data_IF_141637463125
#
_entry.id   IF_141637463125
#
_cell.length_a   1.000
_cell.length_b   1.000
_cell.length_c   1.000
_cell.angle_alpha   90.00
_cell.angle_beta   90.00
_cell.angle_gamma   90.00
#
_symmetry.space_group_name_H-M   'P 1'
#
loop_
_entity.id
_entity.type
_entity.pdbx_description
1 polymer ?
#
# COMPACT_ATOMS: atom_id res chain seq x y z
N UNK A 1 -25.48 -73.97 62.18
CA UNK A 1 -26.48 -74.54 61.59
C UNK A 1 -27.33 -72.98 60.44
N UNK A 2 -27.64 -73.21 59.58
CA UNK A 2 -28.33 -72.92 58.45
C UNK A 2 -28.07 -71.06 58.38
N UNK A 3 -28.69 -70.49 57.29
CA UNK A 3 -29.35 -70.81 55.80
C UNK A 3 -29.00 -70.15 55.12
N UNK A 4 -29.05 -70.42 53.84
CA UNK A 4 -29.48 -69.43 52.74
C UNK A 4 -29.95 -68.12 52.68
N UNK A 5 -29.57 -67.65 51.79
CA UNK A 5 -30.17 -67.64 50.39
C UNK A 5 -29.81 -66.91 48.98
N UNK A 6 -29.63 -67.09 48.00
CA UNK A 6 -30.02 -66.37 46.89
C UNK A 6 -29.40 -64.92 45.82
N UNK A 7 -28.84 -65.57 45.30
CA UNK A 7 -28.12 -64.90 44.38
C UNK A 7 -29.35 -64.07 43.32
N UNK A 8 -29.46 -62.37 43.57
CA UNK A 8 -30.11 -62.06 42.21
C UNK A 8 -29.13 -61.22 41.42
N UNK A 9 -28.83 -62.29 40.00
CA UNK A 9 -28.04 -61.66 39.08
C UNK A 9 -28.82 -60.35 38.20
N UNK A 10 -28.16 -59.25 38.34
CA UNK A 10 -28.72 -57.95 37.92
C UNK A 10 -27.99 -58.22 36.74
N UNK A 11 -28.33 -58.46 35.76
CA UNK A 11 -27.86 -58.11 34.56
C UNK A 11 -28.08 -56.43 33.82
N UNK A 12 -27.18 -56.08 34.11
CA UNK A 12 -26.95 -54.62 33.88
C UNK A 12 -26.69 -54.18 32.31
N UNK A 13 -27.20 -54.32 31.50
CA UNK A 13 -27.27 -54.34 29.39
C UNK A 13 -26.67 -53.02 29.57
N UNK A 14 -25.29 -53.07 29.22
CA UNK A 14 -24.59 -51.63 28.90
C UNK A 14 -24.37 -51.26 27.57
N UNK A 15 -25.85 -50.78 27.48
CA UNK A 15 -25.75 -49.80 25.55
C UNK A 15 -24.68 -48.82 25.95
N UNK A 16 -23.82 -49.71 24.63
CA UNK A 16 -22.76 -48.50 24.08
C UNK A 16 -23.32 -47.73 22.92
N UNK A 17 -23.63 -46.66 23.56
CA UNK A 17 -23.59 -46.08 21.83
C UNK A 17 -22.71 -45.64 21.10
N UNK A 18 -22.20 -45.76 20.25
CA UNK A 18 -21.23 -45.40 19.28
C UNK A 18 -21.23 -43.93 19.01
N UNK A 19 -20.42 -42.87 19.80
CA UNK A 19 -20.11 -41.54 19.64
C UNK A 19 -19.29 -41.64 18.18
N UNK A 20 -20.38 -41.03 17.35
CA UNK A 20 -20.15 -40.66 15.98
C UNK A 20 -18.84 -39.43 16.29
N UNK A 21 -18.01 -39.14 16.30
CA UNK A 21 -17.02 -38.03 16.44
C UNK A 21 -17.30 -37.69 14.98
N UNK A 22 -17.82 -36.77 14.12
CA UNK A 22 -17.79 -35.83 13.15
C UNK A 22 -16.55 -34.82 13.02
N UNK A 23 -15.67 -34.97 12.04
CA UNK A 23 -14.59 -33.97 12.12
C UNK A 23 -14.93 -32.64 12.14
N UNK A 24 -14.75 -32.20 13.15
CA UNK A 24 -14.71 -30.39 13.02
C UNK A 24 -13.80 -29.77 11.45
N UNK A 25 -14.74 -29.73 10.63
CA UNK A 25 -13.81 -29.26 9.82
C UNK A 25 -13.92 -27.47 10.31
N UNK A 26 -12.54 -27.50 10.87
CA UNK A 26 -12.21 -26.52 10.90
C UNK A 26 -11.94 -25.11 9.28
N UNK A 27 -13.24 -24.89 9.02
CA UNK A 27 -12.99 -23.93 8.28
C UNK A 27 -12.18 -22.82 8.17
N UNK A 28 -10.96 -22.92 7.85
CA UNK A 28 -9.90 -22.33 7.84
C UNK A 28 -10.14 -20.86 7.17
N UNK A 29 -11.35 -20.38 7.53
CA UNK A 29 -10.82 -18.49 6.27
C UNK A 29 -10.52 -17.96 6.79
N UNK A 30 -8.72 -18.81 6.12
CA UNK A 30 -8.28 -17.47 5.55
C UNK A 30 -8.62 -16.62 4.28
N UNK A 31 -9.71 -15.66 5.02
CA UNK A 31 -9.71 -14.31 4.32
C UNK A 31 -7.99 -13.61 4.07
N UNK A 32 -8.28 -14.22 2.50
CA UNK A 32 -7.35 -13.50 1.75
C UNK A 32 -7.69 -12.54 1.92
N UNK A 33 -7.40 -11.49 2.77
CA UNK A 33 -7.36 -9.85 2.75
C UNK A 33 -6.48 -9.79 1.59
N UNK A 34 -6.39 -9.58 0.61
CA UNK A 34 -5.52 -8.70 -0.87
C UNK A 34 -5.75 -7.67 -0.32
N UNK A 35 -4.34 -7.59 0.46
CA UNK A 35 -4.25 -5.99 1.07
C UNK A 35 -4.07 -4.77 0.16
N UNK A 36 -5.41 -4.29 -0.48
CA UNK A 36 -5.00 -3.41 -1.24
C UNK A 36 -4.24 -2.43 -0.44
N UNK A 37 -3.36 -2.18 -1.62
CA UNK A 37 -2.22 -1.02 -1.28
C UNK A 37 -3.37 0.65 -1.40
N UNK A 38 -2.81 1.07 -0.16
CA UNK A 38 -2.86 2.76 -0.26
C UNK A 38 -2.43 3.40 -1.30
N UNK A 39 -3.34 4.28 -1.61
CA UNK A 39 -2.53 5.30 -2.39
C UNK A 39 -2.25 6.44 -2.13
N UNK A 40 -1.54 7.00 -2.38
CA UNK A 40 -1.36 8.86 -2.01
C UNK A 40 -0.69 10.11 -3.15
N UNK A 41 -1.66 10.39 -3.35
CA UNK A 41 -0.99 11.56 -4.44
C UNK A 41 -0.95 12.93 -3.85
N UNK A 42 0.54 13.26 -4.05
CA UNK A 42 0.87 14.79 -3.60
C UNK A 42 0.80 15.59 -5.00
N UNK A 43 0.58 16.38 -4.70
CA UNK A 43 1.03 17.58 -5.65
C UNK A 43 1.62 18.78 -5.51
N UNK A 44 2.70 18.95 -6.24
CA UNK A 44 3.42 20.36 -6.39
C UNK A 44 3.09 20.99 -7.74
N UNK A 45 2.57 22.22 -7.09
CA UNK A 45 2.07 23.56 -7.74
C UNK A 45 2.74 24.71 -7.55
N UNK A 46 3.66 24.62 -6.95
CA UNK A 46 4.42 25.93 -6.48
C UNK A 46 5.55 26.00 -6.90
N UNK A 47 5.92 27.15 -6.95
CA UNK A 47 7.43 27.03 -7.39
C UNK A 47 8.66 28.17 -5.48
N UNK A 48 8.49 26.96 -5.05
CA UNK A 48 9.09 27.24 -3.68
C UNK A 48 9.74 26.40 -3.16
N UNK A 49 11.35 25.85 -3.32
CA UNK A 49 12.21 25.20 -2.57
C UNK A 49 11.47 24.26 -1.25
N UNK A 50 10.84 25.19 -0.50
CA UNK A 50 10.73 25.14 0.65
C UNK A 50 9.44 24.32 1.04
N UNK A 51 8.41 24.63 0.23
CA UNK A 51 7.18 23.27 0.10
C UNK A 51 7.47 21.73 -1.22
N UNK A 52 8.36 22.45 -1.85
CA UNK A 52 9.31 21.21 -2.71
C UNK A 52 9.72 20.10 -1.52
N UNK A 53 10.44 20.67 -0.47
CA UNK A 53 11.39 19.57 0.23
C UNK A 53 10.24 19.17 1.66
N UNK A 54 9.11 20.35 1.69
CA UNK A 54 8.07 19.56 2.67
C UNK A 54 7.11 18.21 1.76
N UNK A 55 6.73 18.33 0.40
CA UNK A 55 6.19 17.08 -0.47
C UNK A 55 6.85 15.58 -0.53
N UNK A 56 8.55 15.93 -0.60
CA UNK A 56 9.33 14.97 -0.43
C UNK A 56 9.05 14.43 0.66
N UNK A 57 9.89 15.20 1.99
CA UNK A 57 9.21 14.54 3.83
C UNK A 57 8.08 14.04 3.72
N UNK A 58 7.01 14.50 3.12
CA UNK A 58 5.55 13.90 3.19
C UNK A 58 5.35 12.38 2.28
N UNK A 59 6.12 12.67 1.58
CA UNK A 59 6.19 11.44 0.70
C UNK A 59 7.06 10.17 1.38
N UNK A 60 8.37 10.44 2.29
CA UNK A 60 8.84 9.91 2.92
C UNK A 60 8.43 9.12 4.31
N UNK A 61 7.77 9.88 5.05
CA UNK A 61 6.85 9.43 5.90
C UNK A 61 6.17 8.79 5.36
N UNK A 62 5.05 9.00 4.62
CA UNK A 62 4.26 7.80 4.66
C UNK A 62 4.65 6.82 4.02
N UNK A 63 5.78 6.82 3.51
CA UNK A 63 6.56 5.52 2.88
C UNK A 63 6.77 4.77 4.17
N UNK A 64 7.37 5.57 5.59
CA UNK A 64 7.93 4.95 6.52
C UNK A 64 6.67 4.30 7.50
N UNK A 65 5.81 5.66 7.26
CA UNK A 65 4.87 4.74 8.65
C UNK A 65 4.12 3.83 7.53
N UNK A 66 3.24 3.66 6.70
CA UNK A 66 3.19 2.23 6.05
C UNK A 66 3.29 1.55 5.86
N UNK A 67 4.77 2.07 5.09
CA UNK A 67 5.11 1.02 4.70
C UNK A 67 5.57 0.72 2.91
N UNK A 68 6.75 0.60 2.21
CA UNK A 68 6.86 0.72 0.86
C UNK A 68 6.38 -0.19 0.67
N UNK A 69 5.89 -1.54 0.50
CA UNK A 69 4.91 -2.66 0.41
C UNK A 69 3.46 -2.57 0.31
N UNK A 70 2.71 -1.50 0.96
CA UNK A 70 2.02 -1.22 1.76
C UNK A 70 0.84 -0.15 1.16
N UNK A 71 2.56 0.90 0.06
CA UNK A 71 1.59 2.33 -0.25
C UNK A 71 1.81 2.33 -1.39
N UNK A 72 1.28 2.92 -2.34
CA UNK A 72 1.75 3.39 -3.88
C UNK A 72 1.49 4.92 -3.63
N UNK A 73 2.79 5.55 -3.72
CA UNK A 73 3.13 6.94 -3.36
C UNK A 73 3.60 7.91 -5.45
N UNK A 74 2.24 8.55 -5.05
CA UNK A 74 3.06 9.63 -6.72
C UNK A 74 2.90 10.82 -6.39
N UNK A 75 4.14 11.40 -6.74
CA UNK A 75 4.54 13.23 -6.57
C UNK A 75 4.01 13.58 -8.34
N UNK A 76 2.97 14.45 -7.93
CA UNK A 76 2.46 15.25 -9.25
C UNK A 76 2.94 16.59 -9.22
N UNK A 77 3.79 16.88 -10.41
CA UNK A 77 4.66 18.47 -10.19
C UNK A 77 3.87 18.92 -11.44
N UNK A 78 3.24 20.15 -11.72
CA UNK A 78 2.89 20.95 -13.10
C UNK A 78 2.59 22.49 -12.48
N UNK A 79 2.32 23.23 -13.81
CA UNK A 79 2.22 24.69 -13.61
C UNK A 79 3.88 25.25 -12.69
N UNK A 80 3.68 26.04 -12.13
CA UNK A 80 4.76 26.92 -11.41
C UNK A 80 5.88 25.96 -10.68
N UNK A 81 4.92 24.24 -10.10
CA UNK A 81 5.76 23.57 -10.02
C UNK A 81 6.45 22.65 -10.39
N UNK A 82 6.33 22.44 -11.38
CA UNK A 82 7.54 21.95 -12.81
C UNK A 82 8.79 22.08 -12.27
N UNK A 83 9.25 23.09 -12.59
CA UNK A 83 10.71 23.42 -12.24
C UNK A 83 11.61 22.52 -10.69
N UNK A 84 10.31 21.78 -9.89
CA UNK A 84 11.59 20.92 -9.21
C UNK A 84 11.90 19.71 -9.58
N UNK A 85 11.43 19.23 -11.10
CA UNK A 85 11.97 18.03 -11.47
C UNK A 85 12.95 18.38 -13.12
N UNK A 86 13.32 19.69 -13.21
CA UNK A 86 14.42 20.44 -13.97
C UNK A 86 15.72 19.70 -13.52
N UNK A 87 16.63 19.61 -14.07
CA UNK A 87 18.42 19.32 -14.30
C UNK A 87 19.11 19.76 -13.34
N UNK A 88 18.54 21.33 -13.84
CA UNK A 88 19.07 22.32 -12.53
C UNK A 88 18.41 22.61 -10.70
N UNK A 89 17.32 21.67 -10.55
CA UNK A 89 16.37 21.73 -9.40
C UNK A 89 17.86 21.88 -8.06
N UNK A 90 17.00 22.73 -7.28
CA UNK A 90 17.90 22.76 -6.47
C UNK A 90 17.70 21.21 -5.05
N UNK A 91 16.22 20.37 -5.38
CA UNK A 91 15.83 19.84 -4.33
C UNK A 91 16.14 18.28 -5.72
N UNK A 92 16.84 18.02 -6.94
CA UNK A 92 17.47 17.05 -7.61
C UNK A 92 17.69 15.74 -7.50
N UNK A 93 18.67 16.14 -6.28
CA UNK A 93 19.27 14.86 -5.40
C UNK A 93 17.88 14.03 -4.80
N UNK A 94 17.42 14.62 -4.08
CA UNK A 94 15.82 14.31 -2.78
C UNK A 94 15.01 14.07 -4.06
N UNK A 95 14.73 14.26 -5.21
CA UNK A 95 13.99 13.72 -6.22
C UNK A 95 14.46 12.37 -6.75
N UNK A 96 15.30 11.85 -7.59
CA UNK A 96 16.09 10.61 -7.36
C UNK A 96 16.18 9.59 -6.47
N UNK A 97 16.17 9.86 -5.49
CA UNK A 97 16.29 9.26 -4.41
C UNK A 97 14.48 8.76 -3.91
N UNK A 98 13.74 9.86 -3.75
CA UNK A 98 12.37 9.53 -4.09
C UNK A 98 11.94 8.01 -5.22
N UNK A 99 12.62 8.30 -6.33
CA UNK A 99 12.60 7.82 -7.41
C UNK A 99 13.28 6.13 -6.84
N UNK A 100 14.51 6.57 -6.40
CA UNK A 100 15.08 5.45 -6.63
C UNK A 100 14.02 4.14 -4.88
N UNK A 101 13.30 5.21 -4.14
CA UNK A 101 12.68 4.22 -3.40
C UNK A 101 11.54 3.75 -3.60
N UNK A 102 11.04 3.83 -4.83
CA UNK A 102 9.69 3.40 -5.29
C UNK A 102 8.64 4.44 -5.86
N UNK A 103 8.93 5.56 -5.16
CA UNK A 103 7.80 6.66 -5.06
C UNK A 103 7.64 7.35 -6.31
N UNK A 104 6.46 7.27 -7.33
CA UNK A 104 6.63 7.67 -8.49
C UNK A 104 6.63 8.97 -8.62
N UNK A 105 7.15 9.90 -9.31
CA UNK A 105 7.15 11.16 -9.86
C UNK A 105 7.26 11.30 -11.08
N UNK A 106 5.79 12.39 -11.52
CA UNK A 106 5.25 12.60 -12.34
C UNK A 106 5.47 14.29 -13.08
N UNK A 107 5.51 14.23 -14.19
CA UNK A 107 6.28 15.61 -15.13
C UNK A 107 4.72 16.14 -15.82
N UNK A 108 4.20 17.28 -15.53
CA UNK A 108 3.17 17.83 -16.61
C UNK A 108 3.81 18.22 -18.16
N UNK A 109 3.03 17.33 -19.01
CA UNK A 109 3.56 17.68 -20.65
C UNK A 109 2.89 19.32 -20.95
N UNK A 110 1.78 19.23 -20.26
CA UNK A 110 0.86 20.64 -20.50
C UNK A 110 2.10 22.03 -20.45
N UNK A 111 2.35 22.03 -18.96
CA UNK A 111 3.27 22.72 -18.46
C UNK A 111 4.54 22.62 -19.14
N UNK A 112 5.14 21.43 -19.51
CA UNK A 112 6.25 21.53 -19.93
C UNK A 112 6.70 22.57 -21.72
N UNK A 113 5.27 22.34 -22.23
CA UNK A 113 4.86 22.85 -23.28
C UNK A 113 4.79 24.34 -23.20
N UNK A 114 4.00 25.04 -22.19
CA UNK A 114 3.94 25.75 -22.20
C UNK A 114 5.36 26.64 -21.46
N UNK A 115 5.70 25.95 -20.75
CA UNK A 115 7.56 26.70 -20.28
C UNK A 115 8.99 26.54 -21.21
N UNK A 116 8.01 26.08 -22.59
CA UNK A 116 9.27 25.69 -23.64
C UNK A 116 9.67 24.51 -23.20
N UNK A 117 9.66 23.53 -22.35
CA UNK A 117 10.89 22.64 -21.63
C UNK A 117 10.64 21.49 -22.44
N UNK A 118 11.77 20.47 -22.91
CA UNK A 118 12.15 19.13 -23.31
C UNK A 118 11.94 18.45 -22.06
N UNK A 119 11.81 16.63 -22.32
CA UNK A 119 12.40 16.23 -21.57
C UNK A 119 13.69 16.17 -21.55
N UNK A 120 14.62 16.48 -22.21
CA UNK A 120 16.19 16.70 -21.94
C UNK A 120 16.44 18.07 -20.80
N UNK A 121 15.45 18.62 -20.48
CA UNK A 121 15.92 20.03 -19.33
C UNK A 121 14.91 19.18 -18.32
N UNK A 122 14.71 17.97 -18.14
CA UNK A 122 14.14 17.42 -17.12
C UNK A 122 15.38 16.41 -15.77
N UNK A 123 15.16 15.86 -14.95
CA UNK A 123 15.70 15.11 -14.38
C UNK A 123 15.49 13.53 -15.01
N UNK A 124 15.88 12.48 -14.97
CA UNK A 124 16.12 10.88 -15.59
C UNK A 124 14.92 10.14 -14.69
N UNK A 125 14.27 9.26 -14.96
CA UNK A 125 13.88 8.37 -14.54
C UNK A 125 12.24 9.13 -14.46
N UNK A 126 11.73 10.37 -14.57
CA UNK A 126 10.39 10.69 -14.64
C UNK A 126 9.23 9.96 -15.11
N UNK A 127 7.92 10.04 -14.77
CA UNK A 127 7.19 9.80 -15.44
C UNK A 127 6.62 11.28 -16.30
N UNK A 128 5.38 10.52 -17.40
CA UNK A 128 5.35 12.36 -18.07
C UNK A 128 3.79 11.61 -18.38
N UNK A 129 2.91 12.60 -18.11
CA UNK A 129 1.57 12.20 -18.46
C UNK A 129 1.02 14.28 -18.94
N UNK A 130 0.24 14.07 -20.07
CA UNK A 130 -0.72 15.16 -20.54
C UNK A 130 -0.89 15.89 -19.98
N UNK A 131 -1.96 16.00 -18.38
CA UNK A 131 -2.06 17.06 -18.10
C UNK A 131 -1.82 16.32 -16.34
N UNK A 132 -1.43 17.18 -15.65
CA UNK A 132 -0.97 16.81 -14.04
C UNK A 132 -2.43 16.54 -13.19
N UNK A 133 -3.77 17.27 -13.22
CA UNK A 133 -4.40 17.67 -12.77
C UNK A 133 -5.51 16.31 -12.85
N UNK A 134 -5.83 16.11 -14.01
CA UNK A 134 -6.10 14.68 -14.16
C UNK A 134 -5.68 13.55 -13.88
N UNK A 135 -4.67 13.09 -13.29
CA UNK A 135 -3.39 12.21 -13.16
C UNK A 135 -3.91 12.30 -11.62
N UNK A 136 -4.58 13.85 -10.66
CA UNK A 136 -4.55 13.35 -9.45
C UNK A 136 -5.81 12.81 -9.27
N UNK A 137 -6.87 12.52 -10.06
CA UNK A 137 -8.29 12.22 -9.98
C UNK A 137 -7.90 10.80 -10.31
N UNK A 138 -7.30 10.40 -10.85
CA UNK A 138 -6.95 8.57 -10.72
C UNK A 138 -6.24 8.01 -9.75
#
# INVERSE_FOLDING_TARGET
MNKNSLAFALLALILTSPILSLPAYAADTQSEHSSVRQKVVIQVSDNDPKKWNLALNNAENVQEDIGKNKVDIEIVAYGPGLPILKLDSPVGSRVADAIASGIKVVACENTMRKTKLTKGDMLPNLHYVKSGVPEIMY
#
